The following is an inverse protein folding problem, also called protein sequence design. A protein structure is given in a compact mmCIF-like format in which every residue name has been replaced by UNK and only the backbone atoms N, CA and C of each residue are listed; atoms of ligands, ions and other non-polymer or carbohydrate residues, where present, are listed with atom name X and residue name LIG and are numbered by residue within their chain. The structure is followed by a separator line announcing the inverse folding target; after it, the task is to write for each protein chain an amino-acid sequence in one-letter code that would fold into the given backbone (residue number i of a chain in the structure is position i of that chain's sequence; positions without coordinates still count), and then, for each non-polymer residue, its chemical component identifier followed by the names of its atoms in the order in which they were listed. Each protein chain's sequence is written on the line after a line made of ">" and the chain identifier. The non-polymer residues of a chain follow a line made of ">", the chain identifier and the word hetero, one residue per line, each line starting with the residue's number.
data_IF_018522835828
#
_entry.id   IF_018522835828
#
_cell.length_a   1.000
_cell.length_b   1.000
_cell.length_c   1.000
_cell.angle_alpha   90.00
_cell.angle_beta   90.00
_cell.angle_gamma   90.00
#
_symmetry.space_group_name_H-M   'P 1'
#
loop_
_entity.id
_entity.type
_entity.pdbx_description
1 polymer ?
#
# COMPACT_ATOMS: atom_id res chain seq x y z
N UNK A 1 7.03 -64.73 75.90
CA UNK A 1 8.06 -64.04 75.13
C UNK A 1 7.61 -64.32 73.84
N UNK A 2 7.27 -63.53 72.84
CA UNK A 2 6.86 -63.59 71.99
C UNK A 2 7.43 -62.16 70.85
N UNK A 3 7.85 -62.60 69.71
CA UNK A 3 8.30 -61.28 69.07
C UNK A 3 7.91 -60.40 68.12
N UNK A 4 7.68 -59.24 68.30
CA UNK A 4 6.88 -58.64 67.23
C UNK A 4 7.35 -58.47 65.86
N UNK A 5 5.97 -58.86 64.96
CA UNK A 5 6.67 -58.72 63.61
C UNK A 5 6.01 -57.26 63.20
N UNK A 6 7.44 -56.43 62.67
CA UNK A 6 7.05 -55.33 62.07
C UNK A 6 6.28 -55.42 60.78
N UNK A 7 5.39 -54.97 60.18
CA UNK A 7 4.61 -54.98 58.79
C UNK A 7 5.62 -53.93 58.05
N UNK A 8 6.53 -53.83 57.31
CA UNK A 8 6.75 -53.09 56.31
C UNK A 8 6.01 -52.75 55.05
N UNK A 9 5.13 -51.81 55.48
CA UNK A 9 4.31 -51.16 54.23
C UNK A 9 5.35 -50.49 52.77
N UNK A 10 5.65 -51.50 52.04
CA UNK A 10 6.00 -50.95 51.10
C UNK A 10 5.56 -49.60 49.99
N UNK A 11 5.10 -48.23 49.98
CA UNK A 11 4.84 -47.62 49.24
C UNK A 11 4.98 -47.76 48.03
N UNK A 12 3.85 -48.26 46.63
CA UNK A 12 4.71 -48.09 45.27
C UNK A 12 4.29 -46.85 44.70
N UNK A 13 5.37 -45.77 44.85
CA UNK A 13 4.98 -44.53 43.68
C UNK A 13 4.88 -44.77 42.17
N UNK A 14 3.55 -45.01 42.08
CA UNK A 14 3.04 -44.86 40.03
C UNK A 14 3.18 -42.96 40.20
N UNK A 15 4.50 -43.51 38.74
CA UNK A 15 5.24 -42.58 38.15
C UNK A 15 4.24 -42.31 37.25
N UNK A 16 3.16 -41.37 37.28
CA UNK A 16 2.33 -40.57 35.84
C UNK A 16 3.03 -40.20 34.90
N UNK A 17 4.13 -41.11 33.88
CA UNK A 17 4.32 -40.64 32.95
C UNK A 17 3.19 -39.71 32.13
N UNK A 18 2.71 -38.47 32.04
CA UNK A 18 2.15 -37.86 31.04
C UNK A 18 2.27 -38.02 30.28
N UNK A 19 2.41 -38.52 28.90
CA UNK A 19 2.55 -38.79 27.51
C UNK A 19 1.95 -36.87 26.98
N UNK A 20 2.69 -35.94 26.65
CA UNK A 20 2.28 -35.16 26.09
C UNK A 20 1.97 -35.33 25.06
N UNK A 21 0.61 -35.68 24.58
CA UNK A 21 0.50 -36.05 23.05
C UNK A 21 0.89 -34.78 22.33
N UNK A 22 2.12 -34.57 21.57
CA UNK A 22 2.44 -33.59 20.83
C UNK A 22 1.48 -33.79 19.51
N UNK A 23 0.67 -32.51 19.91
CA UNK A 23 0.04 -31.70 18.74
C UNK A 23 0.32 -32.54 17.65
N UNK A 24 0.00 -32.90 16.49
CA UNK A 24 0.26 -32.98 15.23
C UNK A 24 0.82 -31.86 14.83
N UNK A 25 2.02 -31.78 14.13
CA UNK A 25 2.58 -30.71 13.39
C UNK A 25 1.45 -30.06 12.79
N UNK A 26 0.88 -28.90 12.77
CA UNK A 26 -0.06 -28.01 11.91
C UNK A 26 0.66 -27.99 10.43
N UNK A 27 0.35 -28.63 9.56
CA UNK A 27 1.47 -28.95 8.65
C UNK A 27 0.97 -27.38 7.98
N UNK A 28 2.71 -27.02 8.19
CA UNK A 28 3.14 -25.51 7.40
C UNK A 28 2.48 -25.39 6.17
N UNK A 29 1.35 -24.78 5.59
CA UNK A 29 1.07 -24.43 4.11
C UNK A 29 2.33 -23.85 3.53
N UNK A 30 3.31 -24.61 3.26
CA UNK A 30 4.45 -24.20 2.49
C UNK A 30 4.02 -23.38 1.24
N UNK A 31 5.07 -22.14 1.50
CA UNK A 31 4.87 -21.21 0.39
C UNK A 31 5.54 -22.11 -1.14
N UNK A 32 4.71 -22.54 -1.78
CA UNK A 32 4.58 -23.05 -3.07
C UNK A 32 4.42 -22.29 -4.32
N UNK A 33 5.34 -21.80 -4.93
CA UNK A 33 5.00 -21.22 -6.49
C UNK A 33 4.05 -19.89 -6.31
N UNK A 34 4.46 -18.77 -5.56
CA UNK A 34 3.31 -17.63 -4.76
C UNK A 34 3.12 -17.09 -6.20
N UNK A 35 3.79 -16.68 -7.28
CA UNK A 35 3.89 -15.83 -8.07
C UNK A 35 3.02 -16.39 -9.25
N UNK A 36 2.77 -17.63 -9.18
CA UNK A 36 1.24 -18.08 -9.94
C UNK A 36 -0.06 -18.15 -9.10
N UNK A 37 0.33 -18.36 -8.09
CA UNK A 37 -0.84 -18.39 -6.85
C UNK A 37 -1.19 -16.58 -6.88
N UNK A 38 -0.35 -16.10 -7.00
CA UNK A 38 -1.29 -14.70 -6.40
C UNK A 38 -1.78 -14.46 -8.67
N UNK A 39 -0.97 -14.42 -9.39
CA UNK A 39 -1.68 -13.88 -10.77
C UNK A 39 -2.53 -15.09 -10.79
N UNK A 40 -3.18 -15.87 -9.96
CA UNK A 40 -4.38 -16.17 -10.18
C UNK A 40 -5.62 -16.00 -9.14
N UNK A 41 -4.84 -14.83 -8.65
CA UNK A 41 -6.09 -14.30 -7.88
C UNK A 41 -6.33 -12.53 -8.67
N UNK A 42 -5.32 -12.21 -8.68
CA UNK A 42 -4.94 -10.51 -9.31
C UNK A 42 -5.56 -10.48 -10.77
N UNK A 43 -6.11 -11.61 -11.64
CA UNK A 43 -6.52 -11.30 -12.79
C UNK A 43 -7.63 -11.57 -12.75
N UNK A 44 -8.74 -12.58 -12.03
CA UNK A 44 -10.11 -12.16 -11.57
C UNK A 44 -10.38 -11.27 -11.45
N UNK A 45 -9.90 -10.76 -9.84
CA UNK A 45 -9.71 -9.42 -9.17
C UNK A 45 -9.95 -8.30 -9.79
N UNK A 46 -8.87 -7.60 -10.74
CA UNK A 46 -9.02 -6.86 -11.64
C UNK A 46 -10.06 -7.02 -12.47
N UNK A 47 -10.40 -7.56 -13.12
CA UNK A 47 -11.78 -8.03 -13.96
C UNK A 47 -12.84 -7.56 -13.48
N UNK A 48 -13.23 -8.15 -12.17
CA UNK A 48 -14.55 -7.78 -11.34
C UNK A 48 -14.27 -5.99 -10.81
N UNK A 49 -13.04 -5.91 -10.47
CA UNK A 49 -12.88 -4.03 -10.16
C UNK A 49 -13.69 -3.80 -11.00
N UNK A 50 -12.65 -3.94 -12.74
CA UNK A 50 -12.90 -2.83 -13.69
C UNK A 50 -15.06 -3.03 -13.84
N UNK A 51 -15.82 -3.96 -13.38
CA UNK A 51 -16.66 -3.81 -13.51
C UNK A 51 -17.77 -3.59 -12.29
N UNK A 52 -16.85 -2.98 -11.25
CA UNK A 52 -17.54 -2.64 -10.34
C UNK A 52 -17.93 -3.81 -9.15
N UNK A 53 -16.88 -3.99 -8.43
CA UNK A 53 -16.67 -4.52 -6.87
C UNK A 53 -17.48 -3.72 -5.50
N UNK A 54 -19.17 -3.78 -6.03
CA UNK A 54 -20.03 -3.26 -5.66
C UNK A 54 -19.79 -4.39 -3.89
N UNK A 55 -20.41 -3.96 -2.96
CA UNK A 55 -20.86 -4.58 -1.72
C UNK A 55 -22.67 -5.64 -3.09
N UNK A 56 -22.38 -6.85 -2.43
CA UNK A 56 -22.72 -7.74 -3.34
C UNK A 56 -24.49 -7.57 -2.16
N UNK A 57 -25.29 -6.99 -3.22
CA UNK A 57 -26.95 -6.50 -2.37
C UNK A 57 -26.89 -8.36 -2.36
N UNK A 58 -26.87 -8.50 -0.78
CA UNK A 58 -27.65 -9.65 -0.23
C UNK A 58 -26.57 -10.38 0.15
N UNK A 59 -26.48 -10.94 1.65
CA UNK A 59 -25.86 -11.71 2.28
C UNK A 59 -24.81 -12.94 2.08
N UNK A 60 -24.07 -12.92 1.00
CA UNK A 60 -23.29 -13.30 0.74
C UNK A 60 -21.96 -12.36 0.48
N UNK A 61 -20.36 -13.13 1.09
CA UNK A 61 -19.41 -12.87 0.34
C UNK A 61 -19.30 -12.50 -0.93
N UNK A 62 -18.86 -11.25 -1.34
CA UNK A 62 -18.97 -10.71 -2.63
C UNK A 62 -17.56 -11.70 -3.31
N UNK A 63 -17.59 -12.12 -4.72
CA UNK A 63 -16.33 -12.82 -5.29
C UNK A 63 -14.74 -12.18 -4.82
N UNK A 64 -15.12 -10.62 -5.37
CA UNK A 64 -14.04 -9.71 -4.53
C UNK A 64 -13.54 -9.57 -3.61
N UNK A 65 -14.31 -9.87 -2.23
CA UNK A 65 -13.98 -10.22 -0.78
C UNK A 65 -13.21 -11.40 -0.55
N UNK A 66 -13.93 -12.52 -1.50
CA UNK A 66 -13.26 -13.83 -1.38
C UNK A 66 -11.88 -14.06 -1.86
N UNK A 67 -11.76 -13.33 -3.11
CA UNK A 67 -10.39 -13.19 -3.57
C UNK A 67 -9.39 -12.22 -2.93
N UNK A 68 -9.45 -11.53 -2.20
CA UNK A 68 -9.18 -10.22 -1.11
C UNK A 68 -8.48 -10.75 -0.34
N UNK A 69 -9.64 -11.94 0.43
CA UNK A 69 -8.91 -12.62 1.79
C UNK A 69 -7.86 -14.11 1.53
N UNK A 70 -8.08 -14.27 -0.18
CA UNK A 70 -7.14 -15.66 -0.39
C UNK A 70 -6.05 -15.06 -0.67
N UNK A 71 -5.69 -13.94 -1.07
CA UNK A 71 -4.40 -13.15 -1.18
C UNK A 71 -3.95 -12.33 0.35
N UNK A 72 -4.81 -11.91 0.96
CA UNK A 72 -3.99 -11.84 2.72
C UNK A 72 -3.62 -13.34 3.35
N UNK A 73 -4.43 -14.42 2.97
CA UNK A 73 -3.86 -15.35 3.45
C UNK A 73 -2.30 -15.83 2.61
N UNK A 74 -2.64 -16.04 1.33
CA UNK A 74 -1.23 -16.35 1.06
C UNK A 74 -0.04 -15.65 1.75
N UNK A 75 -0.20 -14.02 1.86
CA UNK A 75 0.87 -12.98 2.19
C UNK A 75 1.33 -13.81 4.19
N UNK A 76 0.45 -14.12 4.31
CA UNK A 76 0.84 -14.87 5.82
C UNK A 76 1.33 -16.11 5.28
N UNK A 77 0.81 -16.96 4.97
CA UNK A 77 1.79 -18.35 4.13
C UNK A 77 3.14 -18.18 3.37
N UNK A 78 3.31 -17.00 2.76
CA UNK A 78 4.27 -16.07 1.87
C UNK A 78 4.69 -15.02 2.38
N UNK A 79 5.48 -14.97 3.99
CA UNK A 79 5.92 -13.67 4.34
C UNK A 79 6.68 -12.86 3.97
N UNK A 80 8.07 -13.39 3.34
CA UNK A 80 8.80 -12.63 2.11
C UNK A 80 8.77 -12.89 1.28
N UNK A 81 7.50 -12.93 0.69
CA UNK A 81 7.05 -13.08 -0.83
C UNK A 81 6.99 -11.07 -1.21
N UNK A 82 7.34 -10.35 -1.57
CA UNK A 82 7.08 -9.07 -1.60
C UNK A 82 6.01 -9.01 -2.63
N UNK A 83 5.69 -9.50 -4.00
CA UNK A 83 4.79 -9.00 -4.68
C UNK A 83 3.39 -9.10 -3.80
N UNK A 84 3.26 -10.42 -2.89
CA UNK A 84 1.97 -10.70 -2.43
C UNK A 84 1.56 -9.87 -1.14
N UNK A 85 2.88 -9.63 -0.22
CA UNK A 85 2.60 -8.36 0.32
C UNK A 85 2.57 -6.77 -0.05
N UNK A 86 2.82 -7.18 -1.53
CA UNK A 86 2.32 -5.69 -2.21
C UNK A 86 0.83 -5.63 -2.21
N UNK A 87 0.48 -6.40 -2.93
CA UNK A 87 -0.85 -6.93 -3.77
C UNK A 87 -1.55 -6.29 -2.11
N UNK A 88 -1.84 -7.54 -0.81
CA UNK A 88 -2.22 -6.88 -0.06
C UNK A 88 -2.17 -5.96 0.95
N UNK A 89 -1.20 -5.08 0.58
CA UNK A 89 -1.22 -3.59 1.42
C UNK A 89 -1.57 -2.66 0.54
N UNK A 90 -1.77 -2.91 -1.12
CA UNK A 90 -2.78 -2.04 -1.72
C UNK A 90 -4.33 -2.49 -1.73
N UNK A 91 -4.87 -3.47 -0.89
CA UNK A 91 -6.04 -3.85 -1.26
C UNK A 91 -6.50 -3.13 0.88
N UNK A 92 -5.38 -3.03 1.24
CA UNK A 92 -5.53 -2.75 2.91
C UNK A 92 -5.50 -0.94 2.73
N UNK A 93 -5.20 -0.63 1.81
CA UNK A 93 -4.97 0.95 1.74
C UNK A 93 -5.98 1.13 1.09
N UNK A 94 -6.67 0.92 -0.12
CA UNK A 94 -8.07 1.22 -0.68
C UNK A 94 -9.08 0.71 0.32
N UNK A 95 -8.84 0.25 0.88
CA UNK A 95 -9.85 -0.44 2.42
C UNK A 95 -10.49 0.69 3.26
N UNK A 96 -9.22 1.70 3.49
CA UNK A 96 -8.61 2.43 4.11
C UNK A 96 -8.59 2.08 5.85
N UNK A 97 -7.49 1.19 5.62
CA UNK A 97 -6.57 0.73 6.72
C UNK A 97 -5.45 0.79 6.21
N UNK A 98 -5.24 2.15 6.28
CA UNK A 98 -3.02 2.66 6.07
C UNK A 98 -2.42 1.90 7.01
N UNK A 99 -3.06 1.60 8.06
CA UNK A 99 -1.97 1.02 9.14
C UNK A 99 -1.64 -0.70 8.73
N UNK A 100 -2.76 -1.24 8.63
CA UNK A 100 -2.25 -2.50 8.00
C UNK A 100 -1.69 -2.65 6.87
N UNK A 101 -1.30 -2.01 6.17
CA UNK A 101 -0.51 -1.13 4.28
C UNK A 101 0.81 -1.06 4.93
N UNK A 102 0.85 0.18 6.20
CA UNK A 102 2.14 0.14 6.37
C UNK A 102 3.06 -1.04 6.82
N UNK A 103 2.21 -2.05 8.05
CA UNK A 103 2.95 -3.05 8.10
C UNK A 103 3.25 -3.64 7.49
N UNK A 104 3.16 -4.15 6.29
CA UNK A 104 3.22 -4.99 4.82
C UNK A 104 4.20 -4.28 4.06
N UNK A 105 4.10 -2.66 4.18
CA UNK A 105 5.37 -2.23 2.84
C UNK A 105 6.67 -2.05 4.17
N UNK A 106 6.03 -1.80 5.45
CA UNK A 106 7.69 -1.69 6.31
C UNK A 106 8.33 -3.24 6.11
N UNK A 107 7.45 -4.36 6.37
CA UNK A 107 8.27 -6.13 5.73
C UNK A 107 8.67 -5.92 4.81
N UNK A 108 8.48 -5.65 3.62
CA UNK A 108 8.93 -5.62 1.98
C UNK A 108 10.15 -4.66 2.47
N UNK A 109 10.24 -3.35 2.64
CA UNK A 109 11.27 -2.29 2.80
C UNK A 109 12.36 -2.79 3.82
N UNK A 110 11.87 -3.69 4.40
CA UNK A 110 13.17 -4.57 5.55
C UNK A 110 14.09 -5.50 5.05
N UNK A 111 13.74 -6.47 3.67
CA UNK A 111 14.75 -7.14 3.05
C UNK A 111 15.52 -6.11 2.15
N UNK A 112 16.63 -6.81 1.98
CA UNK A 112 17.84 -6.52 1.18
C UNK A 112 17.55 -6.16 -0.59
N UNK A 113 16.63 -5.66 -1.11
CA UNK A 113 16.35 -5.48 -1.65
C UNK A 113 15.44 -4.15 -1.79
N UNK A 114 15.75 -3.15 -3.31
CA UNK A 114 14.59 -2.02 -3.49
C UNK A 114 13.64 -2.79 -3.82
N UNK A 115 12.76 -2.22 -3.29
CA UNK A 115 11.34 -2.38 -3.81
C UNK A 115 10.72 -0.37 -3.85
N UNK A 116 11.13 0.28 -5.31
CA UNK A 116 10.44 1.29 -5.29
C UNK A 116 9.01 1.62 -5.38
N UNK A 117 8.25 0.93 -5.87
CA UNK A 117 6.45 0.71 -5.28
C UNK A 117 6.22 0.84 -4.37
N UNK A 118 6.85 0.04 -3.39
CA UNK A 118 6.30 0.19 -1.80
C UNK A 118 7.10 1.29 -1.16
N UNK A 119 7.98 1.55 -1.36
CA UNK A 119 8.51 3.15 -0.73
C UNK A 119 7.77 4.09 -1.38
N UNK A 120 6.99 4.20 -2.72
CA UNK A 120 6.12 5.12 -2.79
C UNK A 120 5.00 5.10 -2.20
N UNK A 121 4.22 4.20 -2.55
CA UNK A 121 2.49 3.79 -1.57
C UNK A 121 3.00 4.24 0.44
N UNK A 122 4.21 3.61 0.93
CA UNK A 122 4.66 4.04 2.06
C UNK A 122 4.77 5.41 2.10
N UNK A 123 5.52 6.08 1.12
CA UNK A 123 5.52 7.32 0.86
C UNK A 123 4.48 7.83 1.41
N UNK A 124 3.70 7.55 0.56
CA UNK A 124 2.21 8.37 0.20
C UNK A 124 1.40 8.21 1.44
N UNK A 125 1.71 6.93 2.23
CA UNK A 125 0.56 7.05 3.27
C UNK A 125 1.89 7.90 4.17
N UNK A 126 2.53 8.29 4.30
CA UNK A 126 2.95 9.09 5.49
C UNK A 126 3.37 10.58 5.31
N UNK A 127 2.57 10.93 3.59
CA UNK A 127 2.60 12.46 3.52
C UNK A 127 0.86 12.40 3.78
N UNK A 128 -0.10 12.12 3.69
CA UNK A 128 -1.70 11.39 4.02
C UNK A 128 -1.41 11.62 5.88
N UNK A 129 -0.74 11.00 6.44
CA UNK A 129 -0.53 11.19 7.26
C UNK A 129 0.16 12.67 8.19
N UNK A 130 1.11 13.41 7.75
CA UNK A 130 1.92 14.39 7.42
C UNK A 130 3.34 14.58 8.46
N UNK A 131 3.44 13.50 8.29
CA UNK A 131 4.93 12.52 8.52
C UNK A 131 6.05 12.87 7.45
N UNK A 132 6.16 13.95 7.07
CA UNK A 132 6.65 14.43 6.09
C UNK A 132 8.51 14.25 5.44
N UNK A 133 8.86 14.25 7.09
CA UNK A 133 10.56 13.96 7.09
C UNK A 133 10.49 12.40 7.45
N UNK A 134 9.69 11.87 7.68
CA UNK A 134 9.91 10.37 7.36
C UNK A 134 9.70 9.92 5.73
N UNK A 135 8.60 10.49 4.67
CA UNK A 135 8.34 10.34 3.90
C UNK A 135 9.65 11.01 3.23
N UNK A 136 10.23 12.34 3.46
CA UNK A 136 11.24 12.23 2.72
C UNK A 136 12.57 11.36 2.37
N UNK A 137 12.44 11.10 3.77
CA UNK A 137 14.03 10.86 4.11
C UNK A 137 13.70 8.69 3.41
N UNK A 138 12.75 8.24 3.74
CA UNK A 138 12.47 7.08 2.65
C UNK A 138 12.64 7.64 1.29
N UNK A 139 12.26 7.87 0.70
CA UNK A 139 12.09 8.49 -0.77
C UNK A 139 13.68 8.83 -1.05
N UNK A 140 14.41 9.77 -0.81
CA UNK A 140 15.91 10.27 -1.00
C UNK A 140 16.59 8.48 -0.41
N UNK A 141 16.23 7.99 0.04
CA UNK A 141 16.92 6.71 0.28
C UNK A 141 16.78 5.59 -1.07
N UNK A 142 15.21 5.44 -1.34
CA UNK A 142 15.01 4.44 -2.53
C UNK A 142 15.28 5.19 -3.58
N UNK A 143 15.50 6.19 -3.88
CA UNK A 143 16.17 7.10 -5.48
C UNK A 143 17.62 6.89 -5.24
N UNK A 144 18.55 7.02 -3.99
CA UNK A 144 19.60 6.17 -4.44
C UNK A 144 19.77 4.98 -5.07
N UNK A 145 19.18 4.09 -4.80
CA UNK A 145 18.68 2.92 -5.16
C UNK A 145 17.82 2.42 -6.32
N UNK A 146 16.76 3.40 -6.60
CA UNK A 146 17.04 3.33 -7.66
C UNK A 146 16.63 4.64 -8.65
N UNK A 147 17.25 5.15 -9.60
CA UNK A 147 17.31 6.77 -9.74
C UNK A 147 16.48 6.86 -10.85
N UNK A 148 16.24 5.74 -11.69
CA UNK A 148 15.75 5.87 -12.42
C UNK A 148 13.98 5.87 -12.70
N UNK A 149 13.25 5.69 -11.34
CA UNK A 149 12.11 4.73 -10.89
C UNK A 149 10.82 6.22 -10.56
N UNK A 150 10.22 6.47 -12.23
CA UNK A 150 9.33 7.77 -11.72
C UNK A 150 8.47 8.13 -11.11
N UNK A 151 7.84 6.92 -10.60
CA UNK A 151 7.02 6.95 -8.95
C UNK A 151 7.45 7.61 -7.94
N UNK A 152 9.01 7.48 -7.70
CA UNK A 152 9.65 7.67 -6.56
C UNK A 152 10.01 9.28 -6.22
N UNK A 153 10.07 9.87 -7.91
CA UNK A 153 10.60 11.43 -7.89
C UNK A 153 9.16 12.04 -7.39
N UNK A 154 8.09 11.42 -8.42
CA UNK A 154 6.53 11.82 -8.07
C UNK A 154 6.23 12.39 -6.41
N UNK A 155 6.85 10.88 -6.10
CA UNK A 155 6.00 11.07 -4.76
C UNK A 155 6.64 11.88 -3.84
N UNK A 156 7.90 12.02 -4.18
CA UNK A 156 9.37 12.96 -3.70
C UNK A 156 8.54 14.52 -3.55
N UNK A 157 7.79 14.73 -5.40
CA UNK A 157 7.85 16.04 -5.45
C UNK A 157 6.65 16.38 -4.56
N UNK A 158 5.77 14.92 -4.36
CA UNK A 158 4.59 15.52 -3.45
C UNK A 158 5.06 15.78 -2.08
N UNK A 159 5.93 15.08 -1.37
CA UNK A 159 6.43 15.25 0.17
C UNK A 159 6.98 16.75 0.04
N UNK A 160 8.22 17.25 -1.15
CA UNK A 160 8.48 18.63 -1.22
C UNK A 160 7.28 19.62 -1.35
N UNK A 161 6.05 19.56 -2.40
CA UNK A 161 5.40 20.55 -2.54
C UNK A 161 4.08 20.72 -0.80
N UNK A 162 4.18 19.25 -0.38
CA UNK A 162 3.32 19.76 0.94
C UNK A 162 4.36 20.27 1.81
N UNK A 163 5.61 20.50 1.72
CA UNK A 163 6.79 20.80 3.03
C UNK A 163 6.76 22.37 2.55
N UNK A 164 5.93 23.06 1.72
CA UNK A 164 5.71 24.56 0.64
C UNK A 164 7.33 24.52 -0.14
N UNK A 165 8.79 23.13 -0.62
CA UNK A 165 9.54 23.66 -1.39
C UNK A 165 8.72 23.41 -2.57
N UNK A 166 8.47 24.50 -3.29
CA UNK A 166 7.73 24.43 -4.82
C UNK A 166 8.76 24.18 -5.73
N UNK A 167 9.98 24.45 -5.23
CA UNK A 167 11.02 24.92 -6.86
C UNK A 167 11.89 23.15 -6.59
N UNK A 168 12.09 22.85 -5.77
CA UNK A 168 12.22 21.05 -5.63
C UNK A 168 11.28 20.47 -6.30
N UNK A 169 10.34 20.50 -5.76
CA UNK A 169 9.17 19.59 -6.49
C UNK A 169 9.12 19.77 -7.52
N UNK A 170 9.05 21.46 -7.81
CA UNK A 170 9.08 21.36 -9.71
C UNK A 170 9.97 20.19 -10.24
N UNK A 171 11.65 20.44 -9.91
CA UNK A 171 12.60 19.69 -10.66
C UNK A 171 12.55 18.21 -10.40
N UNK A 172 11.68 17.69 -9.22
CA UNK A 172 11.15 16.32 -9.21
C UNK A 172 10.17 15.46 -9.95
N UNK A 173 9.36 16.66 -10.58
CA UNK A 173 8.40 16.54 -11.87
C UNK A 173 8.92 16.38 -13.09
N UNK A 174 9.80 17.41 -13.20
CA UNK A 174 10.63 17.53 -14.44
C UNK A 174 11.19 15.85 -14.64
N UNK A 175 12.11 15.73 -13.62
CA UNK A 175 12.75 14.39 -13.80
C UNK A 175 11.50 13.09 -13.80
N UNK A 176 10.47 13.12 -12.79
CA UNK A 176 9.50 12.24 -13.59
C UNK A 176 8.84 12.13 -14.57
N UNK A 177 8.63 13.29 -15.29
CA UNK A 177 8.15 13.29 -16.95
C UNK A 177 9.16 12.66 -17.17
N UNK A 178 10.36 13.52 -17.28
CA UNK A 178 11.56 12.86 -18.29
C UNK A 178 11.94 10.70 -18.07
N UNK A 179 11.69 10.11 -16.93
CA UNK A 179 11.78 9.24 -16.18
C UNK A 179 10.13 8.00 -16.81
N UNK A 180 9.09 8.87 -17.68
CA UNK A 180 8.12 8.46 -18.02
C UNK A 180 6.76 8.38 -17.16
N UNK A 181 7.00 9.32 -15.83
CA UNK A 181 5.45 9.30 -15.71
C UNK A 181 4.52 9.81 -16.31
N UNK A 182 3.52 9.35 -16.43
CA UNK A 182 1.90 9.94 -16.91
C UNK A 182 1.92 11.62 -16.97
N UNK A 183 2.16 12.53 -18.61
CA UNK A 183 2.23 13.45 -17.99
C UNK A 183 0.69 14.46 -17.50
N UNK A 184 -0.53 13.74 -17.70
CA UNK A 184 -1.60 13.97 -17.02
C UNK A 184 -1.81 14.25 -15.57
N UNK A 185 -0.93 13.51 -14.71
CA UNK A 185 -0.29 13.09 -13.16
C UNK A 185 0.39 14.27 -13.15
N UNK A 186 1.74 14.49 -13.93
CA UNK A 186 2.84 15.13 -13.68
C UNK A 186 1.80 16.99 -13.97
N UNK A 187 1.29 16.98 -14.55
CA UNK A 187 0.17 18.30 -15.28
C UNK A 187 -0.49 18.28 -13.81
N UNK A 188 -1.40 17.31 -13.03
CA UNK A 188 -1.84 18.05 -11.93
C UNK A 188 -1.08 18.40 -10.62
N UNK A 189 -0.01 17.79 -11.09
CA UNK A 189 1.02 18.10 -9.77
C UNK A 189 1.63 19.51 -9.71
N UNK A 190 2.22 19.90 -10.93
CA UNK A 190 2.12 21.58 -11.46
C UNK A 190 1.21 22.45 -11.17
N UNK A 191 -0.01 21.80 -11.53
CA UNK A 191 -1.01 22.23 -11.22
C UNK A 191 -1.24 23.38 -9.59
N UNK A 192 -1.13 22.38 -8.54
CA UNK A 192 -1.01 22.53 -7.22
C UNK A 192 0.22 23.18 -7.15
N UNK A 193 1.41 23.44 -7.69
CA UNK A 193 2.29 24.26 -7.22
C UNK A 193 2.16 25.29 -8.19
N UNK A 194 1.60 25.40 -8.94
CA UNK A 194 1.06 27.00 -9.49
C UNK A 194 0.05 27.43 -8.51
N UNK A 195 -0.95 26.80 -8.22
CA UNK A 195 -2.10 27.40 -7.31
C UNK A 195 -1.58 27.79 -6.13
N UNK A 196 -0.67 26.96 -5.32
CA UNK A 196 0.03 27.50 -4.34
C UNK A 196 1.29 28.59 -4.12
N UNK A 197 1.72 29.25 -5.15
CA UNK A 197 2.47 30.11 -6.14
C UNK A 197 1.57 31.19 -6.30
N UNK A 198 0.45 31.28 -6.56
CA UNK A 198 -0.58 32.19 -6.78
C UNK A 198 -0.80 32.66 -8.27
N UNK A 199 -0.01 31.52 -9.13
CA UNK A 199 0.20 31.57 -10.42
C UNK A 199 -1.23 30.93 -10.75
N UNK A 200 -2.58 31.36 -10.65
CA UNK A 200 -4.23 30.64 -10.92
C UNK A 200 -4.37 30.25 -12.15
N UNK A 201 -3.88 31.30 -13.74
CA UNK A 201 -4.11 30.80 -15.06
C UNK A 201 -3.07 29.85 -15.16
N UNK A 202 -2.05 29.81 -14.94
CA UNK A 202 -0.90 28.86 -15.15
C UNK A 202 -1.48 27.17 -14.60
N UNK A 203 -2.07 27.41 -13.26
CA UNK A 203 -3.31 26.53 -12.34
C UNK A 203 -4.05 25.63 -13.03
N UNK A 204 -4.66 26.83 -13.93
CA UNK A 204 -6.03 26.24 -14.69
C UNK A 204 -5.62 25.60 -15.93
N UNK A 205 -4.55 25.91 -16.38
CA UNK A 205 -3.96 25.38 -17.79
C UNK A 205 -3.38 23.60 -17.54
N UNK A 206 -2.62 23.72 -16.50
CA UNK A 206 -1.98 22.63 -16.11
C UNK A 206 -3.42 21.59 -15.89
N UNK A 207 -4.28 22.09 -14.74
CA UNK A 207 -5.81 21.10 -14.64
C UNK A 207 -6.40 20.91 -15.67
N UNK A 208 -6.67 21.87 -16.93
CA UNK A 208 -7.07 21.70 -18.12
C UNK A 208 -6.33 20.05 -18.94
N UNK A 209 -5.42 20.61 -18.85
CA UNK A 209 -4.28 19.33 -18.93
C UNK A 209 -4.32 17.91 -18.41
N UNK A 210 -4.33 17.92 -17.12
CA UNK A 210 -4.48 16.80 -16.72
C UNK A 210 -6.22 16.05 -16.71
N UNK A 211 -7.12 17.44 -16.76
CA UNK A 211 -8.47 16.38 -17.42
C UNK A 211 -8.71 15.49 -18.32
N UNK A 212 -7.83 16.50 -19.48
CA UNK A 212 -7.63 16.18 -21.04
C UNK A 212 -7.12 14.76 -20.70
N UNK A 213 -5.95 14.58 -19.98
CA UNK A 213 -5.34 13.28 -20.06
C UNK A 213 -5.59 12.08 -19.61
N UNK A 214 -6.73 12.84 -18.41
CA UNK A 214 -7.62 11.29 -17.52
C UNK A 214 -8.69 12.36 -16.95
N UNK A 215 -9.76 12.06 -17.89
CA UNK A 215 -11.45 12.49 -17.39
C UNK A 215 -11.91 11.68 -16.61
N UNK A 216 -11.23 10.47 -15.80
CA UNK A 216 -11.72 9.79 -14.53
C UNK A 216 -11.18 10.41 -13.68
N UNK A 217 -9.99 11.34 -13.25
CA UNK A 217 -9.27 11.87 -12.24
C UNK A 217 -10.18 13.24 -11.63
N UNK A 218 -11.13 12.74 -10.82
CA UNK A 218 -11.95 13.64 -10.45
C UNK A 218 -11.08 14.33 -9.49
N UNK A 219 -9.89 14.61 -8.95
CA UNK A 219 -9.14 15.88 -8.47
C UNK A 219 -8.48 17.29 -8.66
N UNK A 220 -8.06 17.02 -10.41
CA UNK A 220 -7.94 17.71 -11.70
C UNK A 220 -9.48 18.29 -11.58
N UNK A 221 -10.39 17.79 -12.05
CA UNK A 221 -11.13 18.41 -12.07
C UNK A 221 -12.29 19.70 -11.57
N UNK A 222 -12.22 18.60 -10.08
CA UNK A 222 -12.77 19.70 -8.77
C UNK A 222 -11.78 20.81 -8.61
N UNK A 223 -10.18 20.99 -8.94
CA UNK A 223 -9.37 22.09 -8.45
C UNK A 223 -10.28 22.70 -9.61
N UNK A 224 -10.45 22.38 -10.94
CA UNK A 224 -10.68 23.91 -12.39
C UNK A 224 -11.72 24.35 -11.83
N UNK A 225 -12.86 23.50 -11.57
CA UNK A 225 -14.18 23.98 -10.73
C UNK A 225 -13.96 25.00 -10.22
N UNK A 226 -13.20 24.67 -8.99
CA UNK A 226 -13.20 25.93 -7.78
C UNK A 226 -12.40 27.03 -8.31
N UNK A 227 -11.80 27.21 -9.14
CA UNK A 227 -10.37 28.21 -9.74
C UNK A 227 -11.93 28.75 -10.80
N UNK A 228 -12.15 28.46 -11.54
CA UNK A 228 -13.53 28.82 -12.31
C UNK A 228 -14.48 30.18 -11.81
N UNK A 229 -15.01 29.14 -10.85
CA UNK A 229 -16.13 29.72 -9.63
C UNK A 229 -15.69 31.07 -9.09
N UNK A 230 -14.14 30.90 -8.43
CA UNK A 230 -13.43 32.13 -7.90
C UNK A 230 -13.10 32.79 -9.05
N UNK A 231 -12.87 32.97 -10.21
CA UNK A 231 -12.62 34.00 -11.39
C UNK A 231 -13.69 34.46 -11.65
N UNK A 232 -15.21 33.89 -10.94
CA UNK A 232 -16.78 34.71 -11.63
C UNK A 232 -16.85 34.81 -13.05
N UNK A 233 -15.82 33.71 -13.95
CA UNK A 233 -16.20 32.48 -15.27
C UNK A 233 -17.30 31.47 -15.20
N UNK A 234 -18.27 32.41 -15.66
CA UNK A 234 -19.46 30.83 -16.11
C UNK A 234 -18.98 29.93 -16.84
N UNK A 235 -19.57 28.84 -16.50
CA UNK A 235 -19.00 27.61 -17.67
C UNK A 235 -19.91 28.13 -18.89
N UNK A 236 -19.09 28.19 -20.15
CA UNK A 236 -20.02 28.26 -21.24
C UNK A 236 -20.38 26.49 -21.36
N UNK A 237 -21.61 26.43 -21.82
CA UNK A 237 -22.43 25.51 -21.76
C UNK A 237 -22.00 24.62 -23.12
#
# INVERSE_FOLDING_TARGET
>A
MMPSRRLSTALAAAVFVGACASAPPIARQQCYNPDAQLASLLQPLESLQAKGCGPGVGARESECERLRREIARLAVVCPAHAPTLMANAVIAYDDKRPGDAQQLLDLILSQPRSYPDAAVLRGQIAIEEGNLPFARRLLEDQIRLAPDHAGLHETHAAALYVGGNLVDARDELTLAEALGAPRWRIAYHLGLIEEASGRRDEAMRYYTEAVAGNPAFQPAGARLRALRAASGVRPTP
#
